data_IF_360102692349
#
_entry.id   IF_360102692349
#
_cell.length_a   1.000
_cell.length_b   1.000
_cell.length_c   1.000
_cell.angle_alpha   90.00
_cell.angle_beta   90.00
_cell.angle_gamma   90.00
#
_symmetry.space_group_name_H-M   'P 1'
#
loop_
_entity.id
_entity.type
_entity.pdbx_description
1 polymer ?
#
# COMPACT_ATOMS: atom_id res chain seq x y z
N UNK A 1 12.94 13.62 -58.39
CA UNK A 1 13.87 13.98 -57.50
C UNK A 1 12.99 13.74 -55.96
N UNK A 2 13.70 12.99 -55.49
CA UNK A 2 13.46 12.64 -53.83
C UNK A 2 12.94 14.15 -53.07
N UNK A 3 11.81 14.35 -52.83
CA UNK A 3 12.19 16.05 -51.65
C UNK A 3 12.22 15.83 -50.61
N UNK A 4 13.81 15.87 -50.29
CA UNK A 4 14.81 14.79 -48.94
C UNK A 4 14.26 15.89 -48.45
N UNK A 5 14.26 17.37 -48.63
CA UNK A 5 13.86 18.35 -47.46
C UNK A 5 12.47 18.30 -47.37
N UNK A 6 11.52 18.12 -47.68
CA UNK A 6 10.43 17.64 -47.07
C UNK A 6 10.02 16.35 -46.36
N UNK A 7 10.98 15.64 -46.61
CA UNK A 7 11.16 14.47 -46.05
C UNK A 7 11.53 14.56 -44.51
N UNK A 8 12.74 15.48 -44.09
CA UNK A 8 13.38 16.00 -43.12
C UNK A 8 12.64 17.64 -42.23
N UNK A 9 11.84 17.85 -42.86
CA UNK A 9 10.81 18.84 -42.10
C UNK A 9 9.80 17.81 -41.67
N UNK A 10 8.92 16.70 -42.75
CA UNK A 10 8.68 15.72 -41.87
C UNK A 10 8.58 15.55 -40.93
N UNK A 11 10.07 14.39 -40.89
CA UNK A 11 10.73 13.81 -39.42
C UNK A 11 10.50 14.73 -38.12
N UNK A 12 11.24 16.00 -38.86
CA UNK A 12 11.06 17.03 -37.79
C UNK A 12 9.81 17.46 -36.73
N UNK A 13 9.06 17.71 -37.86
CA UNK A 13 7.68 17.39 -36.94
C UNK A 13 7.05 16.91 -36.48
N UNK A 14 7.57 15.21 -36.97
CA UNK A 14 6.32 14.02 -35.55
C UNK A 14 7.66 14.42 -34.85
N UNK A 15 8.77 14.63 -34.51
CA UNK A 15 10.07 14.25 -33.12
C UNK A 15 9.10 15.50 -32.09
N UNK A 16 9.09 16.68 -33.05
CA UNK A 16 8.52 17.40 -32.15
C UNK A 16 6.98 16.87 -31.22
N UNK A 17 6.22 16.77 -31.96
CA UNK A 17 4.76 16.28 -31.22
C UNK A 17 5.17 15.47 -30.83
N UNK A 18 5.70 14.41 -30.88
CA UNK A 18 6.53 13.53 -30.09
C UNK A 18 6.82 14.05 -28.75
N UNK A 19 7.73 14.96 -28.89
CA UNK A 19 8.18 15.85 -27.65
C UNK A 19 7.59 16.43 -26.35
N UNK A 20 5.83 17.25 -27.48
CA UNK A 20 5.36 18.09 -26.89
C UNK A 20 4.48 17.08 -26.02
N UNK A 21 3.83 15.78 -26.60
CA UNK A 21 3.43 15.21 -26.06
C UNK A 21 3.37 14.35 -24.81
N UNK A 22 4.94 14.21 -25.02
CA UNK A 22 5.81 12.67 -23.20
C UNK A 22 5.88 14.41 -22.51
N UNK A 23 6.03 15.82 -22.80
CA UNK A 23 6.36 16.76 -21.86
C UNK A 23 4.39 16.75 -21.02
N UNK A 24 3.86 16.76 -21.79
CA UNK A 24 1.92 17.29 -21.25
C UNK A 24 2.16 15.82 -20.45
N UNK A 25 2.19 14.69 -21.11
CA UNK A 25 1.93 13.63 -20.54
C UNK A 25 2.31 13.43 -18.68
N UNK A 26 3.57 13.82 -18.88
CA UNK A 26 4.91 14.37 -17.39
C UNK A 26 3.72 14.88 -16.59
N UNK A 27 3.33 16.21 -17.09
CA UNK A 27 2.49 17.08 -16.01
C UNK A 27 1.57 16.89 -15.94
N UNK A 28 0.64 15.84 -16.65
CA UNK A 28 -0.82 15.40 -16.15
C UNK A 28 -0.15 13.98 -15.76
N UNK A 29 0.88 13.52 -15.22
CA UNK A 29 1.06 12.03 -14.05
C UNK A 29 0.58 12.79 -12.51
N UNK A 30 -0.20 11.53 -12.33
CA UNK A 30 -1.01 11.70 -10.80
C UNK A 30 0.36 10.91 -10.04
N UNK A 31 0.65 12.04 -8.94
CA UNK A 31 1.06 11.37 -7.63
C UNK A 31 0.46 11.10 -6.99
N UNK A 32 0.37 9.07 -6.58
CA UNK A 32 0.08 8.48 -5.94
C UNK A 32 0.69 7.63 -4.64
N UNK A 33 0.44 8.04 -3.58
CA UNK A 33 1.40 7.79 -2.14
C UNK A 33 0.72 6.71 -1.88
N UNK A 34 1.14 5.74 -0.92
CA UNK A 34 0.98 4.53 0.28
C UNK A 34 0.86 5.15 1.28
N UNK A 35 0.22 4.67 2.41
CA UNK A 35 0.61 4.57 3.61
C UNK A 35 0.04 3.52 4.12
N UNK A 36 0.72 2.56 5.45
CA UNK A 36 0.33 1.62 6.37
C UNK A 36 0.11 2.84 7.42
N UNK A 37 -1.07 1.85 7.85
CA UNK A 37 -1.67 2.76 9.28
C UNK A 37 -2.38 1.53 10.60
N UNK A 38 -1.91 0.92 11.49
CA UNK A 38 -2.49 0.59 12.17
C UNK A 38 -3.72 1.14 12.83
N UNK A 39 -4.73 0.30 13.13
CA UNK A 39 -6.47 0.68 13.51
C UNK A 39 -6.00 1.51 14.32
N UNK A 40 -5.53 1.44 15.51
CA UNK A 40 -5.10 2.29 16.96
C UNK A 40 -4.92 3.83 16.40
N UNK A 41 -4.25 3.85 15.74
CA UNK A 41 -3.66 5.26 15.07
C UNK A 41 -4.96 5.91 14.00
N UNK A 42 -6.07 4.93 13.66
CA UNK A 42 -6.55 5.44 12.79
C UNK A 42 -7.68 6.04 13.54
N UNK A 43 -8.44 5.13 14.92
CA UNK A 43 -9.41 5.88 15.58
C UNK A 43 -8.60 7.34 16.31
N UNK A 44 -7.47 6.93 16.58
CA UNK A 44 -6.99 8.05 17.06
C UNK A 44 -7.15 9.80 16.29
N UNK A 45 -7.04 9.30 15.33
CA UNK A 45 -6.99 10.76 14.61
C UNK A 45 -8.40 10.98 13.87
N UNK A 46 -9.50 10.52 14.31
CA UNK A 46 -11.06 10.53 14.25
C UNK A 46 -11.57 10.15 13.16
N UNK A 47 -10.87 9.37 12.59
CA UNK A 47 -11.51 8.24 11.38
C UNK A 47 -12.86 7.34 12.00
N UNK A 48 -13.93 7.37 11.26
CA UNK A 48 -15.23 6.43 12.02
C UNK A 48 -14.18 5.18 11.47
N UNK A 49 -14.53 4.41 12.48
CA UNK A 49 -14.44 2.70 12.61
C UNK A 49 -15.18 1.98 11.81
N UNK A 50 -14.80 1.61 10.96
CA UNK A 50 -15.60 0.49 9.08
C UNK A 50 -16.09 -0.83 10.31
N UNK A 51 -17.10 -0.50 10.53
CA UNK A 51 -18.14 -2.12 11.29
C UNK A 51 -17.94 -3.08 10.60
N UNK A 52 -16.54 -3.83 10.63
CA UNK A 52 -16.71 -5.09 10.26
C UNK A 52 -16.81 -5.50 11.19
N UNK A 53 -17.56 -6.43 11.69
CA UNK A 53 -17.35 -7.55 13.48
C UNK A 53 -15.97 -8.05 12.87
N UNK A 54 -15.10 -6.85 14.02
CA UNK A 54 -14.23 -7.50 13.96
C UNK A 54 -13.99 -8.97 14.91
N UNK A 55 -14.52 -9.92 14.94
CA UNK A 55 -14.71 -10.93 15.45
C UNK A 55 -13.26 -11.31 15.81
N UNK A 56 -13.17 -11.24 17.76
CA UNK A 56 -12.03 -11.72 18.61
C UNK A 56 -10.47 -11.93 17.70
N UNK A 57 -9.63 -10.70 18.27
CA UNK A 57 -8.20 -10.75 18.18
C UNK A 57 -7.42 -10.73 16.51
N UNK A 58 -8.41 -9.76 15.62
CA UNK A 58 -8.22 -9.47 14.48
C UNK A 58 -7.31 -7.85 14.36
N UNK A 59 -6.27 -7.96 13.87
CA UNK A 59 -5.14 -6.53 13.86
C UNK A 59 -5.84 -6.22 12.40
N UNK A 60 -6.39 -5.14 11.96
CA UNK A 60 -6.29 -4.22 11.26
C UNK A 60 -5.55 -3.43 10.89
N UNK A 61 -4.45 -4.29 9.77
CA UNK A 61 -3.81 -2.87 9.17
C UNK A 61 -4.26 -2.12 7.99
N UNK A 62 -4.32 -0.89 7.61
CA UNK A 62 -4.82 -0.14 7.14
C UNK A 62 -3.75 0.24 5.87
N UNK A 63 -4.09 -0.12 4.34
CA UNK A 63 -3.07 0.65 3.32
C UNK A 63 -4.20 1.73 2.92
N UNK A 64 -3.83 2.95 3.18
CA UNK A 64 -3.96 4.04 2.70
C UNK A 64 -3.50 4.11 1.40
N UNK A 65 -4.02 4.36 0.31
CA UNK A 65 -3.40 4.82 -1.17
C UNK A 65 -4.32 6.32 -1.72
N UNK A 66 -3.72 7.66 -1.48
CA UNK A 66 -3.86 8.83 -1.69
C UNK A 66 -3.38 9.50 -3.33
N UNK A 67 -4.02 10.45 -3.59
CA UNK A 67 -3.96 11.06 -4.29
C UNK A 67 -2.95 12.67 -4.35
N UNK A 68 -1.98 12.69 -3.89
CA UNK A 68 -1.55 13.93 -3.41
C UNK A 68 -1.13 14.89 -4.58
N UNK A 69 -1.63 14.78 -5.65
CA UNK A 69 -1.28 15.80 -7.16
C UNK A 69 -2.79 16.25 -7.39
N UNK A 70 -2.69 17.53 -8.44
CA UNK A 70 -4.14 18.31 -9.05
C UNK A 70 -4.60 17.39 -9.84
N UNK A 71 -3.99 16.13 -10.32
CA UNK A 71 -4.59 15.27 -11.49
C UNK A 71 -5.15 14.11 -10.97
N UNK A 72 -5.99 14.13 -12.01
CA UNK A 72 -7.21 12.75 -11.63
C UNK A 72 -6.27 11.37 -12.02
N UNK A 73 -6.06 10.24 -11.11
CA UNK A 73 -5.56 9.03 -11.20
C UNK A 73 -7.09 7.98 -11.89
N UNK A 74 -6.76 7.60 -13.10
CA UNK A 74 -8.02 6.44 -13.71
C UNK A 74 -7.87 5.58 -13.85
N UNK A 75 -8.62 4.48 -13.41
CA UNK A 75 -8.36 2.74 -13.54
C UNK A 75 -7.96 2.71 -12.73
N UNK A 76 -7.28 2.73 -11.52
CA UNK A 76 -6.55 2.35 -10.61
C UNK A 76 -6.56 1.08 -10.23
N UNK A 77 -5.37 0.77 -10.58
CA UNK A 77 -5.65 -1.03 -9.71
C UNK A 77 -4.88 -1.18 -8.89
N UNK A 78 -4.80 -1.77 -7.55
CA UNK A 78 -3.98 -1.78 -6.38
C UNK A 78 -3.80 -3.33 -6.29
N UNK A 79 -2.96 -3.73 -6.78
CA UNK A 79 -2.13 -5.31 -6.05
C UNK A 79 -1.47 -4.92 -4.92
N UNK A 80 -1.31 -5.80 -3.93
CA UNK A 80 -0.49 -6.49 -2.97
C UNK A 80 -0.28 -7.84 -2.38
N UNK A 81 0.76 -7.81 -2.06
CA UNK A 81 0.78 -9.49 -1.92
C UNK A 81 2.17 -9.46 -0.45
N UNK A 82 1.53 -10.82 0.18
CA UNK A 82 2.41 -11.02 1.29
C UNK A 82 3.60 -11.78 1.55
N UNK A 83 4.76 -11.78 1.20
CA UNK A 83 5.90 -12.39 1.80
C UNK A 83 6.34 -12.81 2.59
N UNK A 84 6.53 -14.21 3.11
CA UNK A 84 7.78 -14.47 3.87
C UNK A 84 8.69 -15.55 4.06
N UNK A 85 9.41 -15.07 3.94
CA UNK A 85 11.18 -15.88 3.59
C UNK A 85 10.96 -16.16 2.17
N UNK A 86 10.71 -14.92 1.67
CA UNK A 86 10.55 -15.25 -0.23
C UNK A 86 9.08 -15.69 -0.85
N UNK A 87 8.45 -16.56 -0.14
CA UNK A 87 7.44 -17.31 0.02
C UNK A 87 6.35 -16.33 -0.09
N UNK A 88 5.68 -16.51 -1.42
CA UNK A 88 4.42 -15.92 -1.37
C UNK A 88 2.91 -16.24 -0.57
N UNK A 89 2.39 -15.41 0.21
CA UNK A 89 1.60 -15.86 1.31
C UNK A 89 0.18 -15.71 0.89
N UNK A 90 0.11 -14.79 0.16
CA UNK A 90 -1.65 -14.07 0.07
C UNK A 90 -1.19 -12.90 -1.26
N UNK A 91 -2.73 -12.42 -2.22
CA UNK A 91 -2.37 -11.64 -2.62
C UNK A 91 -4.06 -11.27 -3.02
N UNK A 92 -3.98 -9.96 -2.98
CA UNK A 92 -4.99 -8.68 -3.04
C UNK A 92 -4.76 -8.52 -3.99
N UNK A 93 -6.15 -7.81 -5.35
CA UNK A 93 -6.45 -7.20 -6.15
C UNK A 93 -7.57 -6.29 -5.81
N UNK A 94 -7.70 -5.24 -6.04
CA UNK A 94 -8.57 -4.26 -5.96
C UNK A 94 -8.42 -3.08 -6.92
N UNK A 95 -9.76 -2.71 -7.76
CA UNK A 95 -9.56 -1.61 -8.68
C UNK A 95 -10.92 -0.71 -8.65
N UNK A 96 -10.13 0.24 -8.52
CA UNK A 96 -10.95 1.64 -8.68
C UNK A 96 -11.32 2.61 -9.87
N UNK A 97 -11.88 2.82 -10.03
CA UNK A 97 -13.18 3.58 -11.92
C UNK A 97 -11.48 4.92 -11.27
N UNK A 98 -11.30 5.59 -10.57
CA UNK A 98 -10.93 6.90 -10.45
C UNK A 98 -10.49 7.27 -8.62
N UNK A 99 -9.55 8.01 -9.00
CA UNK A 99 -8.97 8.32 -7.37
C UNK A 99 -8.75 10.14 -7.68
N UNK A 100 -9.52 11.15 -6.97
CA UNK A 100 -9.60 12.47 -7.70
C UNK A 100 -8.56 13.42 -6.84
N UNK A 101 -7.99 14.05 -7.66
CA UNK A 101 -7.01 15.02 -6.64
C UNK A 101 -7.22 15.39 -5.37
N UNK A 102 -6.17 15.28 -4.59
CA UNK A 102 -6.20 15.53 -3.17
C UNK A 102 -7.38 14.00 -2.40
N UNK A 103 -7.71 13.17 -3.03
CA UNK A 103 -8.18 11.79 -2.31
C UNK A 103 -7.60 11.03 -2.03
N UNK A 104 -7.79 10.26 -0.62
CA UNK A 104 -7.41 8.79 -0.45
C UNK A 104 -8.60 7.96 -0.41
N UNK A 105 -8.17 6.60 -0.40
CA UNK A 105 -9.07 5.49 -0.45
C UNK A 105 -8.34 4.71 0.46
N UNK A 106 -9.31 4.20 1.61
CA UNK A 106 -8.59 3.00 2.93
C UNK A 106 -8.90 1.61 2.31
N UNK A 107 -8.28 0.51 2.65
CA UNK A 107 -8.23 -1.06 2.36
C UNK A 107 -7.52 -1.34 4.08
N UNK A 108 -8.23 -2.43 4.23
CA UNK A 108 -7.91 -3.24 5.27
C UNK A 108 -6.82 -4.02 4.61
N UNK A 109 -6.10 -4.57 5.11
CA UNK A 109 -4.94 -5.35 5.25
C UNK A 109 -5.37 -6.78 5.77
N UNK A 110 -5.45 -8.12 5.18
CA UNK A 110 -6.04 -9.40 5.97
C UNK A 110 -5.02 -10.21 6.08
N UNK A 111 -4.32 -9.07 7.61
CA UNK A 111 -3.20 -10.68 8.15
C UNK A 111 -4.13 -11.58 8.27
N UNK A 112 -5.16 -11.78 8.83
CA UNK A 112 -6.49 -13.36 8.73
C UNK A 112 -5.94 -14.36 8.43
N UNK A 113 -5.97 -14.09 6.57
CA UNK A 113 -5.59 -14.96 5.78
C UNK A 113 -4.10 -15.79 5.91
N UNK A 114 -2.79 -15.11 6.26
CA UNK A 114 -1.82 -15.28 6.33
C UNK A 114 -2.15 -16.71 7.74
N UNK A 115 -3.15 -16.37 9.00
CA UNK A 115 -3.36 -17.53 10.21
C UNK A 115 -3.91 -18.51 9.53
N UNK A 116 -4.37 -18.14 8.77
CA UNK A 116 -5.39 -19.50 7.80
C UNK A 116 -4.64 -20.49 6.80
N UNK A 117 -4.06 -19.76 6.45
CA UNK A 117 -2.98 -20.29 5.46
C UNK A 117 -1.73 -21.04 5.93
N UNK A 118 -0.74 -20.57 7.16
CA UNK A 118 -0.23 -20.99 8.07
C UNK A 118 0.17 -20.99 9.58
N UNK A 119 -1.17 -21.83 10.15
CA UNK A 119 -1.31 -21.67 11.14
C UNK A 119 -0.37 -22.25 12.71
N UNK A 120 0.56 -23.23 11.53
CA UNK A 120 1.30 -23.81 12.02
C UNK A 120 2.75 -22.57 12.73
N UNK A 121 2.41 -21.79 12.13
CA UNK A 121 3.63 -20.62 12.61
C UNK A 121 3.07 -19.85 13.81
N UNK A 122 1.51 -20.10 14.26
CA UNK A 122 0.88 -19.28 15.48
C UNK A 122 0.62 -20.19 16.06
N UNK A 123 0.05 -19.81 17.67
CA UNK A 123 -0.35 -20.30 18.83
C UNK A 123 -1.77 -19.53 19.18
N UNK A 124 -2.51 -20.28 19.62
CA UNK A 124 -3.51 -19.30 20.40
C UNK A 124 -3.25 -19.56 22.20
N UNK A 125 -3.27 -17.95 22.67
CA UNK A 125 -2.73 -18.28 24.02
C UNK A 125 -3.97 -17.15 24.39
N UNK A 126 -5.06 -18.06 25.40
CA UNK A 126 -6.30 -17.37 26.35
C UNK A 126 -5.25 -16.96 27.71
N UNK A 127 -5.66 -15.86 27.91
CA UNK A 127 -5.69 -14.70 28.98
C UNK A 127 -6.64 -14.68 29.52
N UNK A 128 -6.81 -15.10 31.13
CA UNK A 128 -8.26 -14.08 32.01
C UNK A 128 -7.90 -12.81 32.22
N UNK A 129 -8.88 -12.26 31.21
CA UNK A 129 -8.87 -10.81 31.91
C UNK A 129 -10.54 -10.56 32.74
N UNK A 130 -10.45 -10.32 34.14
CA UNK A 130 -10.97 -9.65 35.13
C UNK A 130 -12.65 -10.62 34.92
N UNK A 131 -13.38 -11.01 33.83
CA UNK A 131 -14.71 -12.07 33.71
C UNK A 131 -14.58 -12.06 32.75
N UNK A 132 -13.51 -12.25 31.32
CA UNK A 132 -13.62 -12.83 30.21
C UNK A 132 -12.15 -13.59 29.77
N UNK A 133 -12.26 -14.76 29.24
CA UNK A 133 -11.21 -15.24 28.45
C UNK A 133 -10.67 -14.31 27.07
N UNK A 134 -9.94 -13.63 27.22
CA UNK A 134 -9.45 -12.88 25.40
C UNK A 134 -8.23 -14.17 25.16
N UNK A 135 -8.81 -14.61 23.89
CA UNK A 135 -7.86 -15.14 22.72
C UNK A 135 -7.42 -14.60 22.22
N UNK A 136 -5.27 -14.55 22.04
CA UNK A 136 -4.57 -14.00 21.48
C UNK A 136 -3.78 -15.00 20.31
N UNK A 137 -4.52 -14.52 19.19
CA UNK A 137 -3.25 -15.29 18.24
C UNK A 137 -2.23 -14.74 17.85
N UNK A 138 -1.04 -15.24 18.16
CA UNK A 138 0.19 -14.97 17.97
C UNK A 138 1.27 -15.66 17.48
N UNK A 139 2.26 -15.38 16.66
CA UNK A 139 2.92 -15.88 16.19
C UNK A 139 4.12 -16.49 16.94
N UNK A 140 4.57 -18.11 17.33
CA UNK A 140 5.41 -18.58 18.23
C UNK A 140 6.54 -17.95 18.38
N UNK A 141 7.50 -17.61 16.85
CA UNK A 141 8.69 -17.05 17.00
C UNK A 141 8.24 -15.41 16.23
N UNK A 142 8.84 -14.45 16.52
CA UNK A 142 9.03 -12.65 15.74
C UNK A 142 8.58 -12.87 14.29
N UNK A 143 8.25 -12.56 13.80
CA UNK A 143 7.65 -12.98 12.31
C UNK A 143 7.94 -11.88 11.46
N UNK A 144 8.95 -11.50 9.85
CA UNK A 144 8.66 -10.52 9.37
C UNK A 144 8.32 -10.80 7.99
N UNK A 145 7.13 -10.11 7.78
CA UNK A 145 6.51 -10.03 6.38
C UNK A 145 6.96 -8.86 5.55
N UNK A 146 7.10 -9.20 4.35
CA UNK A 146 7.00 -8.19 3.46
C UNK A 146 5.93 -8.07 2.56
N UNK A 147 5.30 -6.59 2.19
CA UNK A 147 4.38 -6.38 1.89
C UNK A 147 4.96 -5.73 0.67
N UNK A 148 4.47 -6.34 -0.30
CA UNK A 148 4.71 -5.60 -1.64
C UNK A 148 3.73 -4.97 -2.50
N UNK A 149 3.39 -3.76 -2.69
CA UNK A 149 2.36 -2.73 -3.04
C UNK A 149 2.61 -2.53 -4.83
N UNK A 150 2.03 -2.95 -5.85
CA UNK A 150 2.03 -2.39 -6.97
C UNK A 150 0.60 -1.63 -7.08
N UNK A 151 0.47 -0.59 -7.48
CA UNK A 151 -0.20 0.28 -8.06
C UNK A 151 -0.42 1.01 -9.58
N UNK A 152 -1.15 0.58 -10.24
CA UNK A 152 -1.28 0.97 -11.76
C UNK A 152 -2.70 2.19 -12.17
N UNK A 153 -2.15 3.12 -12.70
CA UNK A 153 -3.17 4.07 -13.27
C UNK A 153 -3.11 4.53 -14.60
N UNK A 154 -3.72 5.10 -15.32
CA UNK A 154 -3.52 6.11 -15.93
C UNK A 154 -4.28 7.05 -15.99
N UNK A 155 -2.69 8.10 -16.39
CA UNK A 155 -2.91 9.88 -16.21
C UNK A 155 -3.96 10.18 -17.24
N UNK A 156 -4.49 9.48 -18.48
CA UNK A 156 -5.53 10.00 -19.38
C UNK A 156 -6.44 9.17 -19.11
N UNK A 157 -7.93 9.53 -19.74
CA UNK A 157 -9.17 8.73 -20.05
C UNK A 157 -8.90 7.37 -21.16
N UNK A 158 -7.83 7.19 -21.54
CA UNK A 158 -7.47 6.11 -22.57
C UNK A 158 -6.47 5.14 -21.97
N UNK A 159 -6.49 3.52 -22.51
CA UNK A 159 -6.05 2.78 -22.13
C UNK A 159 -4.58 2.63 -22.41
N UNK A 160 -4.20 3.36 -22.89
CA UNK A 160 -3.30 3.27 -23.90
C UNK A 160 -1.39 3.07 -23.06
N UNK A 161 -1.47 3.62 -22.33
CA UNK A 161 -0.19 3.54 -21.18
C UNK A 161 -0.12 4.14 -19.56
N UNK A 162 -0.23 2.92 -19.22
CA UNK A 162 0.13 2.58 -17.56
C UNK A 162 1.01 3.70 -16.85
N UNK A 163 0.84 3.83 -16.06
CA UNK A 163 1.80 4.75 -15.11
C UNK A 163 1.54 3.48 -13.83
N UNK A 164 2.98 3.30 -13.38
CA UNK A 164 3.21 2.51 -12.38
C UNK A 164 3.80 2.48 -10.92
N UNK A 165 3.47 2.37 -10.08
CA UNK A 165 4.13 2.89 -8.80
C UNK A 165 4.17 1.99 -7.97
N UNK A 166 5.59 1.01 -7.40
CA UNK A 166 5.78 0.00 -6.41
C UNK A 166 6.13 0.90 -5.13
N UNK A 167 5.96 -0.01 -3.98
CA UNK A 167 6.26 0.00 -3.05
C UNK A 167 6.43 -1.31 -2.16
N UNK A 168 7.57 -0.78 -1.17
CA UNK A 168 7.00 -2.41 -0.36
C UNK A 168 7.59 -1.93 1.48
N UNK A 169 7.03 -2.70 1.86
CA UNK A 169 6.59 -2.73 3.14
C UNK A 169 7.39 -3.54 4.25
N UNK A 170 8.05 -3.44 5.16
CA UNK A 170 8.34 -4.38 6.50
C UNK A 170 7.53 -4.37 7.42
N UNK A 171 6.94 -5.35 7.79
CA UNK A 171 6.14 -5.73 8.55
C UNK A 171 6.28 -6.80 9.63
N UNK A 172 7.14 -6.18 10.89
CA UNK A 172 7.11 -7.22 12.23
C UNK A 172 6.02 -7.37 12.97
N UNK A 173 5.66 -8.82 13.02
CA UNK A 173 4.51 -9.46 14.27
C UNK A 173 5.52 -9.77 15.44
N UNK A 174 5.46 -9.43 16.33
CA UNK A 174 6.19 -9.79 17.39
C UNK A 174 5.58 -10.92 18.11
N UNK A 175 6.40 -12.12 18.46
CA UNK A 175 5.85 -13.42 19.45
C UNK A 175 6.19 -12.63 20.76
N UNK A 176 5.98 -13.55 21.81
CA UNK A 176 6.29 -13.10 23.40
C UNK A 176 8.01 -13.56 23.53
N UNK A 177 8.86 -13.63 22.26
CA UNK A 177 10.02 -13.46 22.66
C UNK A 177 10.70 -12.03 22.95
N UNK A 178 10.16 -11.16 21.47
CA UNK A 178 10.17 -9.87 21.30
C UNK A 178 9.58 -9.24 22.54
N UNK A 179 8.37 -9.48 22.33
CA UNK A 179 7.17 -8.70 23.44
C UNK A 179 6.89 -9.63 24.84
N UNK A 180 7.27 -9.83 25.99
CA UNK A 180 6.59 -11.05 26.97
C UNK A 180 5.27 -10.86 27.60
N UNK A 181 4.73 -8.95 27.59
CA UNK A 181 3.68 -8.53 27.83
C UNK A 181 2.43 -9.38 27.18
N UNK A 182 1.65 -10.37 27.55
CA UNK A 182 0.62 -10.51 26.45
C UNK A 182 -0.62 -9.11 26.24
N UNK A 183 -0.80 -8.17 27.27
CA UNK A 183 -1.22 -7.22 26.82
C UNK A 183 -1.04 -6.50 25.76
N UNK A 184 0.25 -6.34 25.36
CA UNK A 184 1.06 -5.58 24.67
C UNK A 184 0.92 -6.23 23.49
N UNK A 185 -0.01 -7.40 23.07
CA UNK A 185 -0.40 -8.17 21.67
C UNK A 185 -1.54 -8.00 21.39
N UNK A 186 -1.68 -7.76 19.87
CA UNK A 186 -0.75 -8.35 19.45
C UNK A 186 -0.04 -7.11 18.77
N UNK A 187 1.34 -7.12 18.92
CA UNK A 187 2.37 -6.64 18.42
C UNK A 187 2.93 -6.12 17.08
N UNK A 188 2.31 -5.30 16.03
CA UNK A 188 2.73 -5.13 14.91
C UNK A 188 3.15 -3.58 14.70
N UNK A 189 4.58 -4.30 13.83
CA UNK A 189 5.52 -2.95 13.52
C UNK A 189 5.42 -2.80 11.82
N UNK A 190 5.19 -1.48 11.65
CA UNK A 190 5.35 -1.45 9.88
C UNK A 190 6.32 -0.28 9.67
N UNK A 191 7.19 -0.53 8.63
CA UNK A 191 7.91 0.48 7.82
C UNK A 191 7.95 0.33 6.59
N UNK A 192 8.01 1.18 5.69
CA UNK A 192 8.67 1.52 4.80
C UNK A 192 9.75 1.45 4.41
N UNK A 193 10.02 0.37 2.97
CA UNK A 193 11.44 0.34 2.57
C UNK A 193 11.79 1.18 1.38
N UNK A 194 13.01 0.76 0.57
CA UNK A 194 13.44 1.52 -0.26
C UNK A 194 14.54 0.82 -0.87
N UNK A 195 15.30 0.50 -1.34
CA UNK A 195 16.44 -0.06 -2.19
C UNK A 195 17.47 -0.36 -0.23
N UNK A 196 16.35 -1.54 0.23
CA UNK A 196 17.25 -1.91 1.37
C UNK A 196 17.58 -0.31 2.37
N UNK A 197 16.66 0.53 2.27
CA UNK A 197 16.82 1.52 3.91
C UNK A 197 15.56 1.37 3.98
N UNK A 198 15.27 2.04 5.66
CA UNK A 198 13.91 2.50 5.84
C UNK A 198 13.61 4.04 6.00
N UNK A 199 12.50 4.34 5.10
CA UNK A 199 12.14 5.32 4.84
C UNK A 199 11.00 5.85 5.63
N UNK A 200 11.09 7.08 6.15
CA UNK A 200 10.09 7.63 6.77
C UNK A 200 9.56 8.76 5.51
N UNK A 201 7.75 8.26 5.36
CA UNK A 201 7.10 9.51 4.77
C UNK A 201 7.00 10.78 5.59
N UNK A 202 7.33 11.74 5.09
CA UNK A 202 6.79 12.73 5.23
C UNK A 202 5.73 13.12 4.89
N UNK A 203 5.08 14.05 5.40
CA UNK A 203 3.14 14.72 5.01
C UNK A 203 4.13 15.81 4.09
N UNK A 204 3.27 16.56 2.84
CA UNK A 204 3.61 17.14 2.08
C UNK A 204 3.41 18.46 2.86
N UNK A 205 2.63 18.34 3.91
CA UNK A 205 1.89 19.80 4.66
C UNK A 205 3.55 20.71 5.44
N UNK A 206 4.28 19.30 5.51
CA UNK A 206 5.81 20.03 6.42
C UNK A 206 6.52 20.46 5.51
N UNK A 207 6.69 19.94 3.76
CA UNK A 207 7.17 20.81 3.66
C UNK A 207 7.11 22.29 3.14
N UNK A 208 5.72 22.62 2.85
CA UNK A 208 5.67 24.31 3.08
C UNK A 208 6.10 25.36 4.41
N UNK A 209 7.16 24.58 5.32
CA UNK A 209 7.55 25.47 6.40
C UNK A 209 8.88 25.98 6.00
#
# INVERSE_FOLDING_TARGET
MIDIFGWVMAVANVILICLIYAQYREQKKPIITTKIVPDEKRIKNGAKAIPRTLEKGDIALYLIVSNISNNLASNVKINYEFLLNGEKLAEVSKELDYLNPCEATDMIIMLGDIIDKRPDLFERIEHPNIKTLITHTIPKETMTLLLNIHISCNPFLGKFLLYEIKDSYYIVWSSLEGVPELKDHPNIRCWSKRNGLYIKKIESRELKR
#
